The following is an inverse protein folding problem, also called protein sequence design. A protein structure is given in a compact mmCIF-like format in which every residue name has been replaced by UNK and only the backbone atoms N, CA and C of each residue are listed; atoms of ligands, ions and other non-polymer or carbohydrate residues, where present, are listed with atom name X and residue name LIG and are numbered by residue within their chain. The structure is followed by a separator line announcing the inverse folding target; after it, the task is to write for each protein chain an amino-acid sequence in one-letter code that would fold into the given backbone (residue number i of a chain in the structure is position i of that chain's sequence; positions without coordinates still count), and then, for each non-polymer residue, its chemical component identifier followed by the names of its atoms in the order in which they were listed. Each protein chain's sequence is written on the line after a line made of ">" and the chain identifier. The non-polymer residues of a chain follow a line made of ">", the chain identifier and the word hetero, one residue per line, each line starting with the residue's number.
data_IF_020029919640
#
_entry.id   IF_020029919640
#
_cell.length_a   1.000
_cell.length_b   1.000
_cell.length_c   1.000
_cell.angle_alpha   90.00
_cell.angle_beta   90.00
_cell.angle_gamma   90.00
#
_symmetry.space_group_name_H-M   'P 1'
#
loop_
_entity.id
_entity.type
_entity.pdbx_description
1 polymer ?
#
# COMPACT_ATOMS: atom_id res chain seq x y z
N UNK A 1 14.99 18.46 -7.36
CA UNK A 1 16.02 17.42 -7.26
C UNK A 1 14.91 16.52 -8.34
N UNK A 2 15.34 16.03 -9.10
CA UNK A 2 14.21 14.68 -9.76
C UNK A 2 14.83 13.64 -8.63
N UNK A 3 14.13 12.98 -8.35
CA UNK A 3 14.83 11.55 -7.48
C UNK A 3 14.46 10.66 -8.72
N UNK A 4 15.55 10.23 -9.60
CA UNK A 4 15.10 9.21 -11.23
C UNK A 4 15.66 8.01 -10.42
N UNK A 5 15.17 7.27 -10.29
CA UNK A 5 15.51 5.34 -10.09
C UNK A 5 16.34 5.09 -11.31
N UNK A 6 17.45 4.93 -11.39
CA UNK A 6 17.87 3.90 -12.54
C UNK A 6 17.50 2.65 -12.92
N UNK A 7 17.33 2.44 -14.30
CA UNK A 7 16.86 1.34 -14.37
C UNK A 7 17.12 -0.23 -13.80
N UNK A 8 19.11 0.06 -13.81
CA UNK A 8 19.74 -0.78 -13.05
C UNK A 8 19.70 -0.56 -11.33
N UNK A 9 19.10 0.40 -11.15
CA UNK A 9 19.22 0.74 -9.34
C UNK A 9 18.68 -0.56 -9.00
N UNK A 10 19.58 -1.22 -7.85
CA UNK A 10 19.59 -2.71 -7.13
C UNK A 10 18.96 -3.95 -7.89
N UNK A 11 19.77 -3.69 -8.92
CA UNK A 11 20.01 -4.95 -9.62
C UNK A 11 21.53 -5.26 -9.74
N UNK A 12 22.14 -6.23 -8.06
CA UNK A 12 23.44 -6.86 -8.47
C UNK A 12 23.88 -8.36 -9.49
N UNK A 13 25.19 -8.22 -9.62
CA UNK A 13 25.19 -9.58 -10.63
C UNK A 13 24.43 -10.87 -10.14
N UNK A 14 23.94 -11.20 -9.62
CA UNK A 14 23.16 -12.22 -8.93
C UNK A 14 21.90 -12.98 -9.78
N UNK A 15 21.53 -13.53 -10.38
CA UNK A 15 20.48 -14.76 -10.88
C UNK A 15 18.75 -14.66 -10.25
N UNK A 16 18.60 -14.23 -9.06
CA UNK A 16 17.59 -14.05 -8.13
C UNK A 16 16.77 -13.12 -8.36
N UNK A 17 17.35 -11.63 -8.69
CA UNK A 17 17.10 -10.15 -8.83
C UNK A 17 15.95 -10.10 -10.06
N UNK A 18 14.41 -10.46 -9.67
CA UNK A 18 14.05 -9.73 -10.31
C UNK A 18 13.50 -8.58 -11.01
N UNK A 19 14.08 -8.01 -11.96
CA UNK A 19 14.48 -6.62 -12.48
C UNK A 19 13.38 -5.65 -12.07
N UNK A 20 12.27 -5.87 -12.32
CA UNK A 20 10.77 -5.04 -12.77
C UNK A 20 10.34 -5.34 -11.21
N UNK A 21 10.46 -6.33 -10.65
CA UNK A 21 9.81 -6.31 -8.87
C UNK A 21 10.57 -5.59 -8.25
N UNK A 22 11.83 -5.72 -8.55
CA UNK A 22 13.04 -4.82 -7.32
C UNK A 22 12.23 -2.90 -7.69
N UNK A 23 12.52 -2.84 -9.20
CA UNK A 23 11.97 -1.45 -9.66
C UNK A 23 10.65 -0.90 -8.93
N UNK A 24 9.67 -1.68 -8.89
CA UNK A 24 8.19 -1.72 -8.59
C UNK A 24 8.75 -1.15 -7.39
N UNK A 25 9.07 -2.15 -6.20
CA UNK A 25 9.47 -1.72 -4.69
C UNK A 25 10.27 -0.45 -4.24
N UNK A 26 11.41 0.04 -5.28
CA UNK A 26 12.05 1.06 -5.12
C UNK A 26 11.49 2.42 -5.55
N UNK A 27 10.44 2.29 -6.79
CA UNK A 27 9.73 3.26 -6.54
C UNK A 27 8.09 3.36 -5.77
N UNK A 28 8.29 2.49 -5.10
CA UNK A 28 7.11 2.38 -3.89
C UNK A 28 7.88 3.23 -2.45
N UNK A 29 8.75 2.44 -2.36
CA UNK A 29 9.34 3.08 -0.65
C UNK A 29 9.60 4.31 -1.35
N UNK A 30 10.21 4.72 -2.81
CA UNK A 30 10.32 6.31 -2.83
C UNK A 30 8.82 7.33 -2.40
N UNK A 31 7.69 6.67 -3.21
CA UNK A 31 6.50 7.28 -3.34
C UNK A 31 5.84 7.46 -1.61
N UNK A 32 6.41 6.65 -0.91
CA UNK A 32 5.91 6.89 0.44
C UNK A 32 7.38 7.42 1.16
N UNK A 33 8.50 7.40 1.23
CA UNK A 33 9.48 8.43 1.45
C UNK A 33 9.45 9.78 1.53
N UNK A 34 9.06 10.42 -0.05
CA UNK A 34 8.74 11.46 -0.04
C UNK A 34 7.66 11.84 0.27
N UNK A 35 6.53 11.27 0.69
CA UNK A 35 5.45 11.41 0.94
C UNK A 35 5.25 11.74 2.72
N UNK A 36 6.30 10.74 3.60
CA UNK A 36 6.09 11.19 4.51
C UNK A 36 7.51 12.18 5.19
N UNK A 37 8.24 12.51 4.15
CA UNK A 37 9.15 13.48 4.53
C UNK A 37 8.45 14.96 4.55
N UNK A 38 7.62 15.20 3.21
CA UNK A 38 7.13 16.65 3.09
C UNK A 38 5.60 16.43 2.96
N UNK A 39 4.85 15.58 3.32
CA UNK A 39 3.66 15.62 3.32
C UNK A 39 3.20 15.65 2.42
N UNK A 40 3.76 15.48 1.18
CA UNK A 40 3.20 15.84 -0.40
C UNK A 40 2.44 14.43 -0.94
N UNK A 41 1.68 14.16 -1.65
CA UNK A 41 1.11 12.78 -2.82
C UNK A 41 2.26 12.73 -3.57
N UNK A 42 2.42 11.97 -4.34
CA UNK A 42 3.11 11.37 -5.76
C UNK A 42 2.49 10.65 -6.65
N UNK A 43 1.35 11.14 -6.94
CA UNK A 43 0.67 10.19 -7.73
C UNK A 43 1.31 9.86 -9.05
N UNK A 44 2.26 10.80 -9.84
CA UNK A 44 2.81 10.13 -10.81
C UNK A 44 3.87 9.19 -10.54
N UNK A 45 4.51 9.30 -9.35
CA UNK A 45 5.26 7.81 -9.06
C UNK A 45 4.70 6.71 -8.89
N UNK A 46 3.72 6.49 -8.64
CA UNK A 46 2.61 5.85 -8.62
C UNK A 46 1.89 5.01 -10.08
N UNK A 47 1.78 5.90 -10.48
CA UNK A 47 1.36 5.90 -12.10
C UNK A 47 2.21 4.95 -13.02
N UNK A 48 4.09 5.57 -12.48
CA UNK A 48 5.33 4.48 -12.92
C UNK A 48 5.02 2.84 -12.31
N UNK A 49 4.58 3.00 -11.19
CA UNK A 49 4.47 1.32 -10.85
C UNK A 49 3.57 0.79 -11.11
N UNK A 50 2.55 1.65 -11.59
CA UNK A 50 1.24 0.53 -12.58
C UNK A 50 2.02 0.57 -13.92
N UNK A 51 2.99 1.23 -14.25
CA UNK A 51 3.67 0.12 -15.67
C UNK A 51 4.28 -0.38 -15.60
N UNK A 52 5.12 -0.28 -14.32
CA UNK A 52 5.92 -1.66 -14.64
C UNK A 52 5.26 -2.81 -14.19
N UNK A 53 4.16 -2.67 -12.87
CA UNK A 53 3.54 -3.79 -13.32
C UNK A 53 2.89 -4.19 -14.18
N UNK A 54 2.01 -3.56 -15.05
CA UNK A 54 1.54 -4.47 -16.34
C UNK A 54 2.75 -4.93 -17.30
N UNK A 55 4.17 -4.48 -17.39
CA UNK A 55 5.30 -4.98 -18.34
C UNK A 55 5.75 -5.97 -17.46
N UNK A 56 5.47 -6.74 -16.02
CA UNK A 56 5.70 -7.48 -15.01
C UNK A 56 5.01 -8.43 -15.41
N UNK A 57 3.43 -8.05 -15.86
CA UNK A 57 2.33 -8.91 -15.37
C UNK A 57 2.47 -9.92 -16.99
N UNK A 58 3.18 -9.09 -18.10
CA UNK A 58 3.15 -9.60 -19.34
C UNK A 58 4.81 -10.38 -19.48
N UNK A 59 5.84 -9.99 -18.64
CA UNK A 59 6.92 -10.67 -18.81
C UNK A 59 7.08 -11.94 -17.84
N UNK A 60 7.26 -11.44 -17.23
CA UNK A 60 7.41 -12.70 -15.90
C UNK A 60 6.29 -12.77 -14.35
N UNK A 61 4.75 -12.32 -14.91
CA UNK A 61 4.45 -12.34 -13.61
C UNK A 61 3.88 -14.22 -12.98
N UNK A 62 4.42 -15.29 -13.88
CA UNK A 62 4.24 -16.87 -12.70
C UNK A 62 5.66 -16.68 -12.09
N UNK A 63 6.70 -16.08 -12.53
CA UNK A 63 7.88 -16.28 -11.96
C UNK A 63 8.20 -15.02 -10.62
N UNK A 64 7.12 -14.18 -10.16
CA UNK A 64 7.30 -13.53 -9.18
C UNK A 64 6.16 -14.06 -8.28
N UNK A 65 4.92 -14.02 -8.80
CA UNK A 65 3.67 -14.34 -8.15
C UNK A 65 3.43 -16.11 -8.44
N UNK A 66 3.52 -17.26 -7.37
CA UNK A 66 3.07 -18.57 -8.14
C UNK A 66 2.06 -18.29 -8.67
N UNK A 67 1.26 -19.15 -9.59
CA UNK A 67 -0.64 -19.56 -9.23
C UNK A 67 -1.16 -19.21 -8.53
N UNK A 68 -0.76 -19.79 -6.75
CA UNK A 68 -2.10 -19.08 -6.00
C UNK A 68 -2.08 -18.12 -5.89
N UNK A 69 -0.98 -16.88 -5.88
CA UNK A 69 -1.06 -16.02 -5.52
C UNK A 69 -1.42 -15.11 -6.27
N UNK A 70 -1.45 -15.11 -8.08
CA UNK A 70 -2.10 -14.00 -8.77
C UNK A 70 -3.06 -13.76 -8.58
N UNK A 71 -4.28 -14.89 -8.07
CA UNK A 71 -5.66 -13.77 -7.65
C UNK A 71 -5.69 -13.39 -6.69
N UNK A 72 -4.44 -13.63 -5.24
CA UNK A 72 -4.03 -13.06 -4.07
C UNK A 72 -3.25 -11.73 -3.75
N UNK A 73 -2.33 -12.07 -3.45
CA UNK A 73 -1.14 -10.96 -3.27
C UNK A 73 -0.85 -10.37 -4.56
N UNK A 74 -0.42 -10.58 -5.81
CA UNK A 74 -0.76 -9.87 -7.11
C UNK A 74 -1.98 -8.90 -7.06
N UNK A 75 -3.37 -9.03 -6.88
CA UNK A 75 -4.33 -8.61 -7.21
C UNK A 75 -4.38 -7.24 -5.82
N UNK A 76 -3.89 -8.21 -4.52
CA UNK A 76 -4.05 -6.85 -3.45
C UNK A 76 -2.77 -5.57 -3.71
N UNK A 77 -1.43 -6.05 -4.02
CA UNK A 77 -0.89 -5.11 -4.44
C UNK A 77 -0.89 -4.44 -5.68
N UNK A 78 -1.68 -4.53 -6.56
CA UNK A 78 -2.03 -4.39 -7.90
C UNK A 78 -2.99 -2.79 -7.47
N UNK A 79 -3.88 -3.71 -6.55
CA UNK A 79 -4.82 -2.50 -5.89
C UNK A 79 -4.69 -1.38 -4.90
N UNK A 80 -3.41 -1.96 -4.63
CA UNK A 80 -2.87 -0.43 -3.70
C UNK A 80 -2.24 0.27 -4.75
N UNK A 81 -1.66 0.10 -5.43
CA UNK A 81 -0.80 0.70 -6.28
C UNK A 81 -2.07 1.84 -7.38
N UNK A 82 -3.28 1.30 -7.94
CA UNK A 82 -4.51 1.91 -8.04
C UNK A 82 -4.70 2.60 -7.14
N UNK A 83 -5.03 2.88 -6.37
CA UNK A 83 -5.48 3.42 -5.37
C UNK A 83 -4.92 4.74 -4.93
N UNK A 84 -3.43 4.37 -4.81
CA UNK A 84 -2.31 5.44 -4.46
C UNK A 84 -2.03 6.39 -5.74
N UNK A 85 -2.00 5.75 -6.98
CA UNK A 85 -2.08 6.61 -8.33
C UNK A 85 -3.59 6.84 -8.88
N UNK A 86 -4.52 7.22 -7.95
CA UNK A 86 -5.93 7.58 -8.37
C UNK A 86 -6.62 6.81 -9.62
N UNK A 87 -6.00 5.40 -10.14
CA UNK A 87 -6.17 4.78 -11.25
C UNK A 87 -7.72 3.82 -11.26
N UNK A 88 -8.50 4.49 -10.80
CA UNK A 88 -9.66 3.70 -9.90
C UNK A 88 -10.12 2.56 -11.18
N UNK A 89 -10.60 3.51 -12.42
CA UNK A 89 -10.77 2.42 -13.51
C UNK A 89 -10.02 1.02 -13.92
N UNK A 90 -9.02 0.93 -13.54
CA UNK A 90 -8.09 0.08 -14.17
C UNK A 90 -8.11 -0.98 -13.19
N UNK A 91 -8.08 0.15 -12.05
CA UNK A 91 -8.09 -1.18 -10.48
C UNK A 91 -9.25 -1.88 -10.77
N UNK A 92 -10.74 -1.58 -11.44
CA UNK A 92 -11.94 -2.13 -11.42
C UNK A 92 -11.40 -2.98 -12.56
N UNK A 93 -10.79 -2.75 -13.50
CA UNK A 93 -10.54 -3.66 -15.15
C UNK A 93 -9.62 -5.12 -13.82
N UNK A 94 -8.13 -4.85 -13.95
CA UNK A 94 -7.86 -5.38 -13.40
C UNK A 94 -8.34 -5.97 -12.18
N UNK A 95 -8.92 -5.94 -11.31
CA UNK A 95 -9.79 -6.93 -10.24
C UNK A 95 -10.78 -7.69 -10.83
N UNK A 96 -11.56 -7.77 -11.77
CA UNK A 96 -12.46 -8.27 -12.59
C UNK A 96 -11.78 -9.32 -13.45
N UNK A 97 -10.33 -8.88 -14.16
CA UNK A 97 -9.61 -9.75 -14.69
C UNK A 97 -9.70 -11.01 -13.56
N UNK A 98 -8.90 -10.99 -12.43
CA UNK A 98 -8.18 -12.09 -11.97
C UNK A 98 -9.31 -12.84 -10.85
N UNK A 99 -10.57 -11.95 -10.77
CA UNK A 99 -11.32 -12.31 -9.15
C UNK A 99 -12.52 -12.54 -9.98
N UNK A 100 -13.04 -12.35 -11.36
CA UNK A 100 -14.27 -12.09 -11.58
C UNK A 100 -14.99 -10.51 -11.45
N UNK A 101 -16.38 -10.90 -11.76
CA UNK A 101 -17.21 -9.51 -11.68
C UNK A 101 -18.15 -9.52 -10.37
N UNK A 102 -17.71 -10.93 -9.54
CA UNK A 102 -18.20 -10.79 -8.19
C UNK A 102 -18.19 -9.52 -7.10
N UNK A 103 -18.89 -8.45 -6.87
CA UNK A 103 -18.77 -7.43 -5.76
C UNK A 103 -18.26 -8.51 -4.21
N UNK A 104 -17.39 -7.51 -3.43
CA UNK A 104 -17.79 -7.46 -1.96
C UNK A 104 -19.28 -7.08 -1.76
N UNK A 105 -19.20 -7.63 -0.54
CA UNK A 105 -20.32 -7.35 0.40
C UNK A 105 -19.69 -6.46 1.47
N UNK A 106 -20.63 -5.56 2.14
CA UNK A 106 -20.09 -4.52 3.52
C UNK A 106 -19.11 -5.51 4.38
N UNK A 107 -20.20 -7.01 4.67
CA UNK A 107 -19.98 -7.94 5.79
C UNK A 107 -18.14 -8.62 5.41
N UNK A 108 -17.64 -8.20 3.97
CA UNK A 108 -16.68 -9.47 3.35
C UNK A 108 -15.23 -7.77 2.92
N UNK A 109 -15.82 -6.74 2.86
CA UNK A 109 -14.97 -5.51 2.53
C UNK A 109 -13.76 -6.13 3.35
N UNK A 110 -13.56 -5.92 4.69
CA UNK A 110 -12.25 -5.95 5.76
C UNK A 110 -11.22 -7.02 5.39
N UNK A 111 -12.22 -8.32 5.02
CA UNK A 111 -11.06 -9.66 4.60
C UNK A 111 -10.11 -9.39 3.84
N UNK A 112 -9.60 -9.38 3.56
CA UNK A 112 -8.78 -8.90 2.15
C UNK A 112 -8.18 -7.55 1.76
N UNK A 113 -7.01 -7.20 1.34
CA UNK A 113 -6.32 -6.00 1.20
C UNK A 113 -6.99 -6.02 -0.28
N UNK A 114 -7.16 -7.21 -1.07
CA UNK A 114 -7.53 -6.59 -2.79
C UNK A 114 -9.12 -6.43 -2.23
N UNK A 115 -10.04 -6.90 -1.67
CA UNK A 115 -11.42 -6.59 -1.59
C UNK A 115 -11.48 -5.28 -1.45
N UNK A 116 -11.01 -4.72 -0.27
CA UNK A 116 -11.31 -3.21 -0.01
C UNK A 116 -10.72 -2.36 -0.72
N UNK A 117 -9.45 -2.54 -1.30
CA UNK A 117 -8.52 -1.92 -2.13
C UNK A 117 -9.92 -1.59 -3.39
N UNK A 118 -10.64 -3.20 -4.20
CA UNK A 118 -11.30 -3.06 -5.12
C UNK A 118 -12.52 -2.20 -4.84
N UNK A 119 -12.81 -2.26 -3.32
CA UNK A 119 -13.89 -1.19 -3.42
C UNK A 119 -13.69 0.19 -2.89
N UNK A 120 -12.66 1.00 -2.34
CA UNK A 120 -12.53 2.07 -3.02
C UNK A 120 -12.03 2.33 -4.73
N UNK A 121 -11.55 1.86 -5.23
CA UNK A 121 -12.05 1.88 -6.92
C UNK A 121 -13.24 1.87 -6.81
N UNK A 122 -14.38 1.25 -6.56
CA UNK A 122 -15.77 1.83 -7.19
C UNK A 122 -16.32 2.21 -6.28
N UNK A 123 -15.94 2.99 -4.98
CA UNK A 123 -16.48 4.14 -4.74
C UNK A 123 -15.82 5.44 -5.08
N UNK A 124 -15.17 5.37 -5.57
CA UNK A 124 -14.31 7.18 -6.27
C UNK A 124 -14.47 6.95 -7.85
N UNK A 125 -14.64 5.69 -8.40
CA UNK A 125 -14.90 6.05 -9.78
C UNK A 125 -16.71 5.67 -10.55
N UNK A 126 -17.35 4.73 -9.13
CA UNK A 126 -18.49 4.43 -9.31
C UNK A 126 -20.10 4.76 -8.14
N UNK A 127 -19.10 5.71 -7.42
CA UNK A 127 -20.06 6.11 -5.92
C UNK A 127 -20.08 5.02 -5.40
N UNK A 128 -20.04 3.53 -5.25
CA UNK A 128 -20.28 2.62 -4.91
C UNK A 128 -20.00 3.01 -3.27
N UNK A 129 -20.56 1.96 -2.45
CA UNK A 129 -19.99 2.08 -1.00
C UNK A 129 -20.12 3.42 -0.35
N UNK A 130 -20.21 3.45 1.00
CA UNK A 130 -20.02 4.88 1.60
C UNK A 130 -18.58 5.17 2.49
N UNK A 131 -17.88 6.17 2.24
CA UNK A 131 -17.19 6.73 3.45
C UNK A 131 -16.87 5.98 4.67
N UNK A 132 -17.63 5.77 5.34
CA UNK A 132 -17.83 5.54 6.53
C UNK A 132 -18.01 4.09 6.77
N UNK A 133 -18.25 3.00 5.72
CA UNK A 133 -18.49 1.48 5.29
C UNK A 133 -17.07 1.29 4.75
N UNK A 134 -16.00 2.15 4.17
CA UNK A 134 -15.29 1.54 3.70
C UNK A 134 -14.34 2.37 4.74
N UNK A 135 -14.76 2.64 5.58
CA UNK A 135 -13.69 3.61 7.14
C UNK A 135 -13.46 2.45 7.88
N UNK A 136 -14.73 2.11 8.44
CA UNK A 136 -14.96 0.77 9.05
C UNK A 136 -14.46 -0.36 8.82
N UNK A 137 -14.63 -0.62 7.72
CA UNK A 137 -13.64 -2.25 6.68
C UNK A 137 -12.39 -1.80 7.29
N UNK A 138 -11.92 -0.35 6.99
CA UNK A 138 -10.61 -0.43 6.71
C UNK A 138 -9.72 -0.85 7.95
N UNK A 139 -10.73 -0.20 8.95
CA UNK A 139 -10.02 0.14 10.16
C UNK A 139 -9.89 -1.69 11.15
N UNK A 140 -11.01 -2.35 10.62
CA UNK A 140 -11.02 -3.90 11.10
C UNK A 140 -9.93 -4.58 10.22
N UNK A 141 -9.57 -4.29 8.99
CA UNK A 141 -8.49 -4.98 8.44
C UNK A 141 -7.19 -4.66 8.99
N UNK A 142 -6.95 -3.20 9.16
CA UNK A 142 -5.88 -2.64 9.84
C UNK A 142 -5.11 -3.29 11.52
N UNK A 143 -6.36 -3.91 12.14
CA UNK A 143 -6.32 -4.06 13.37
C UNK A 143 -5.62 -5.55 13.18
N UNK A 144 -6.37 -6.34 12.08
CA UNK A 144 -6.17 -7.52 11.99
C UNK A 144 -4.76 -7.84 11.38
N UNK A 145 -4.15 -7.10 10.52
CA UNK A 145 -3.03 -6.96 9.68
C UNK A 145 -2.08 -6.61 10.39
N UNK A 146 -1.90 -5.15 11.35
CA UNK A 146 -0.92 -4.55 11.62
C UNK A 146 0.29 -5.10 12.53
N UNK A 147 -0.13 -6.19 13.63
CA UNK A 147 1.24 -7.05 14.20
C UNK A 147 1.57 -8.25 13.50
N UNK A 148 0.54 -9.03 13.22
CA UNK A 148 0.39 -10.81 12.85
C UNK A 148 0.80 -10.60 11.45
N UNK A 149 0.80 -9.51 10.72
CA UNK A 149 1.11 -9.86 8.73
C UNK A 149 1.86 -8.74 8.78
N UNK A 150 1.85 -7.83 8.76
CA UNK A 150 3.30 -6.92 8.54
C UNK A 150 3.96 -5.91 9.24
N UNK A 151 3.66 -5.84 10.74
CA UNK A 151 5.32 -4.99 11.14
C UNK A 151 5.90 -6.43 11.93
N UNK A 152 5.49 -7.71 12.31
CA UNK A 152 6.10 -9.00 12.68
C UNK A 152 7.20 -9.35 11.72
N UNK A 153 6.40 -8.93 10.22
CA UNK A 153 6.89 -9.61 9.46
C UNK A 153 8.00 -9.12 8.32
N UNK A 154 8.26 -7.39 9.12
CA UNK A 154 9.39 -6.55 8.28
C UNK A 154 8.43 -5.90 7.37
N UNK A 155 7.40 -5.56 7.37
CA UNK A 155 6.45 -5.53 6.08
C UNK A 155 6.12 -3.58 6.34
N UNK A 156 7.09 -2.81 6.70
CA UNK A 156 6.72 -1.66 7.26
C UNK A 156 5.91 -0.92 5.78
N UNK A 157 6.19 -0.95 5.24
CA UNK A 157 5.83 -0.11 3.47
C UNK A 157 4.31 -0.91 3.31
N UNK A 158 4.05 -1.82 3.89
CA UNK A 158 2.71 -2.17 3.34
C UNK A 158 1.14 -1.32 4.71
N UNK A 159 1.97 -1.49 5.82
CA UNK A 159 1.26 -0.71 7.20
C UNK A 159 1.14 0.82 6.67
N UNK A 160 1.99 1.49 6.37
CA UNK A 160 2.14 2.83 6.12
C UNK A 160 1.25 3.34 5.18
N UNK A 161 1.18 2.30 4.02
CA UNK A 161 0.54 2.37 2.83
C UNK A 161 -1.05 2.47 3.23
N UNK A 162 -1.62 1.25 3.70
CA UNK A 162 -3.04 1.02 4.10
C UNK A 162 -3.09 2.11 5.52
N UNK A 163 -2.42 2.83 6.55
CA UNK A 163 -2.66 3.87 7.14
C UNK A 163 -2.41 5.13 6.33
N UNK A 164 -1.84 5.35 5.53
CA UNK A 164 -2.07 6.54 4.37
C UNK A 164 -3.29 6.50 3.85
N UNK A 165 -3.71 5.50 3.64
CA UNK A 165 -5.20 5.33 2.55
C UNK A 165 -6.44 5.47 3.57
N UNK A 166 -6.07 5.04 4.91
CA UNK A 166 -6.93 5.43 5.71
C UNK A 166 -7.21 6.69 6.53
N UNK A 167 -6.25 7.03 6.85
CA UNK A 167 -6.07 8.17 7.88
C UNK A 167 -5.53 9.89 6.92
N UNK A 168 -5.13 9.86 5.70
CA UNK A 168 -4.12 10.61 5.04
C UNK A 168 -4.95 10.44 3.86
N UNK A 169 -5.36 9.74 3.10
CA UNK A 169 -5.76 9.88 0.98
C UNK A 169 -7.58 11.07 1.40
N UNK A 170 -7.47 11.96 0.81
CA UNK A 170 -8.30 12.57 0.26
C UNK A 170 -9.22 13.16 1.59
N UNK A 171 -8.31 13.68 2.93
CA UNK A 171 -8.91 14.12 4.04
C UNK A 171 -8.67 16.01 4.15
N UNK A 172 -9.54 16.70 4.10
CA UNK A 172 -9.31 18.09 4.32
C UNK A 172 -8.15 18.38 5.33
N UNK A 173 -8.30 17.47 6.27
CA UNK A 173 -7.74 18.05 7.58
C UNK A 173 -6.83 16.74 8.42
N UNK A 174 -5.87 16.62 7.10
CA UNK A 174 -5.29 15.40 7.03
C UNK A 174 -3.82 15.61 8.02
N UNK A 175 -3.78 14.74 8.84
CA UNK A 175 -2.53 14.57 10.41
C UNK A 175 -1.34 14.59 9.09
N UNK A 176 -0.28 15.59 9.94
CA UNK A 176 0.93 15.02 8.79
C UNK A 176 1.09 13.08 9.21
N UNK A 177 2.15 13.31 7.92
CA UNK A 177 2.51 11.75 7.62
C UNK A 177 3.35 11.10 9.30
N UNK A 178 3.83 11.63 9.91
CA UNK A 178 4.45 10.96 11.32
C UNK A 178 3.30 11.09 11.94
N UNK A 179 2.24 12.04 12.37
CA UNK A 179 0.89 11.19 13.20
C UNK A 179 0.21 10.04 12.25
N UNK A 180 0.42 10.07 11.22
CA UNK A 180 -0.18 8.88 10.98
C UNK A 180 0.13 7.51 11.09
N UNK A 181 1.39 7.98 11.07
CA UNK A 181 2.45 6.47 11.21
C UNK A 181 2.07 6.10 12.91
N UNK A 182 2.22 7.04 13.76
CA UNK A 182 1.81 6.96 14.85
C UNK A 182 0.21 6.29 15.67
N UNK A 183 -0.62 6.31 14.76
CA UNK A 183 -2.00 6.07 14.10
C UNK A 183 -1.43 4.21 14.29
N UNK A 184 -0.37 3.89 13.65
CA UNK A 184 -0.52 2.31 14.34
C UNK A 184 -0.76 1.40 15.18
N UNK A 185 -0.46 2.37 16.40
CA UNK A 185 -0.73 2.04 17.70
C UNK A 185 -2.28 1.79 17.99
N UNK A 186 -3.43 2.45 17.58
CA UNK A 186 -4.19 2.19 17.50
C UNK A 186 -5.41 0.69 16.94
N UNK A 187 -4.23 0.45 16.45
CA UNK A 187 -4.22 -0.75 15.78
C UNK A 187 -3.21 -2.14 16.26
N UNK A 188 -2.78 -2.06 17.37
CA UNK A 188 -1.82 -3.13 18.15
C UNK A 188 -1.86 -3.03 19.58
N UNK A 189 -3.30 -3.59 19.65
CA UNK A 189 -3.44 -3.94 21.72
C UNK A 189 -2.71 -4.37 22.28
N UNK A 190 -2.18 -3.90 23.69
CA UNK A 190 -1.26 -4.11 24.19
C UNK A 190 0.47 -3.75 24.06
N UNK A 191 0.06 -2.59 22.78
CA UNK A 191 1.20 -2.25 22.81
C UNK A 191 0.94 -0.54 22.95
N UNK A 192 1.64 0.20 23.88
CA UNK A 192 1.94 1.50 24.24
C UNK A 192 2.96 2.46 23.24
N UNK A 193 2.62 3.37 22.82
CA UNK A 193 3.34 4.36 22.34
C UNK A 193 4.62 4.77 23.18
N UNK A 194 5.87 4.51 23.07
CA UNK A 194 6.89 4.91 23.29
C UNK A 194 6.78 6.79 23.57
N UNK A 195 7.04 6.95 25.08
CA UNK A 195 7.45 8.13 25.43
C UNK A 195 8.22 9.30 24.84
N UNK A 196 7.29 10.17 24.44
CA UNK A 196 8.35 11.89 23.74
C UNK A 196 9.65 11.97 24.54
N UNK A 197 10.18 11.03 25.58
CA UNK A 197 10.94 11.43 26.49
C UNK A 197 11.56 10.05 26.23
N UNK A 198 11.83 8.96 25.56
CA UNK A 198 12.17 7.76 25.04
C UNK A 198 12.58 7.88 24.00
N UNK A 199 12.04 8.29 22.91
CA UNK A 199 12.28 9.06 21.66
C UNK A 199 13.33 10.08 21.65
N UNK A 200 13.31 10.92 22.09
CA UNK A 200 13.96 12.02 22.43
C UNK A 200 15.73 11.65 22.97
N UNK A 201 15.55 10.60 23.75
CA UNK A 201 16.71 9.77 24.26
C UNK A 201 17.54 8.82 23.14
N UNK A 202 16.51 8.43 22.63
CA UNK A 202 16.91 7.40 21.58
C UNK A 202 17.37 8.12 20.55
N UNK A 203 17.14 9.45 19.94
CA UNK A 203 17.65 10.04 18.72
C UNK A 203 19.34 10.74 19.63
N UNK A 204 19.33 11.36 20.27
CA UNK A 204 20.46 11.75 20.82
C UNK A 204 21.47 10.47 21.26
N UNK A 205 21.51 9.42 21.69
CA UNK A 205 22.39 8.63 21.09
C UNK A 205 23.02 7.53 20.34
N UNK A 206 22.22 8.45 18.90
CA UNK A 206 22.43 8.03 17.04
C UNK A 206 23.02 9.28 17.21
N UNK A 207 24.00 10.06 17.69
CA UNK A 207 24.29 11.38 17.16
C UNK A 207 25.83 11.19 17.57
#
# INVERSE_FOLDING_TARGET
>A
MRYGISVNEGVGKDYLEMPLFTQIGLHEALALALWFRDGIDQPELWRQTLQLHQQMQNECLEDIYPKPQIKTAQVADYMCRCLQAEAYEEGIIGYRHYCGDSMPTSRNLHTSERNLGYAYCLHYAEGRYSADELQHAAKILLTRRMDDEWLSRGRPNEALLWLKTVYWNRQADAPNPRQIWMKAYDHLPGVEPLSEEVIQASLASLG
#
